data_IF_857334901399
#
_entry.id   IF_857334901399
#
_cell.length_a   1.000
_cell.length_b   1.000
_cell.length_c   1.000
_cell.angle_alpha   90.00
_cell.angle_beta   90.00
_cell.angle_gamma   90.00
#
_symmetry.space_group_name_H-M   'P 1'
#
loop_
_entity.id
_entity.type
_entity.pdbx_description
1 polymer ?
#
# COMPACT_ATOMS: atom_id res chain seq x y z
N UNK A 1 -6.87 -23.47 -25.31
CA UNK A 1 -5.34 -22.88 -24.90
C UNK A 1 -5.74 -21.72 -23.97
N UNK A 2 -5.54 -22.02 -23.35
CA UNK A 2 -5.06 -20.82 -22.82
C UNK A 2 -4.12 -20.31 -23.53
N UNK A 3 -3.93 -19.63 -23.59
CA UNK A 3 -3.04 -19.30 -24.16
C UNK A 3 -1.63 -19.65 -23.06
N UNK A 4 -0.93 -19.55 -24.24
CA UNK A 4 0.84 -19.33 -23.32
C UNK A 4 0.55 -18.61 -21.63
N UNK A 5 1.05 -18.90 -20.44
CA UNK A 5 1.94 -18.54 -19.82
C UNK A 5 2.21 -16.73 -20.03
N UNK A 6 2.92 -16.43 -20.93
CA UNK A 6 3.48 -15.35 -22.02
C UNK A 6 2.49 -14.26 -22.26
N UNK A 7 1.60 -15.15 -22.91
CA UNK A 7 0.83 -14.72 -23.84
C UNK A 7 -0.14 -13.40 -23.59
N UNK A 8 -0.84 -13.65 -22.77
CA UNK A 8 -2.18 -12.95 -23.22
C UNK A 8 -2.56 -11.79 -21.94
N UNK A 9 -2.09 -11.94 -21.21
CA UNK A 9 -2.23 -11.58 -19.54
C UNK A 9 -1.38 -9.75 -19.79
N UNK A 10 -2.38 -8.89 -19.63
CA UNK A 10 -1.19 -8.04 -19.52
C UNK A 10 -1.01 -7.68 -18.03
N UNK A 11 0.52 -7.49 -17.65
CA UNK A 11 1.02 -7.53 -16.30
C UNK A 11 0.19 -6.63 -15.67
N UNK A 12 -0.29 -6.86 -14.70
CA UNK A 12 -1.17 -6.23 -13.37
C UNK A 12 -0.30 -4.94 -12.97
N UNK A 13 -0.74 -4.11 -13.02
CA UNK A 13 -0.29 -2.21 -12.80
C UNK A 13 -0.19 -2.98 -11.19
N UNK A 14 0.48 -2.13 -10.45
CA UNK A 14 0.82 -1.84 -9.10
C UNK A 14 0.96 -1.00 -8.50
N UNK A 15 0.06 0.25 -7.50
CA UNK A 15 -0.01 1.17 -7.25
C UNK A 15 0.79 1.36 -5.93
N UNK A 16 1.34 2.44 -5.54
CA UNK A 16 1.89 2.76 -4.68
C UNK A 16 1.76 4.53 -4.10
N UNK A 17 1.77 4.82 -2.71
CA UNK A 17 1.57 5.93 -2.44
C UNK A 17 2.00 6.02 -0.48
N UNK A 18 2.76 7.10 -0.44
CA UNK A 18 3.11 7.15 0.82
C UNK A 18 2.27 6.97 1.85
N UNK A 19 2.16 6.46 2.57
CA UNK A 19 1.01 6.14 3.57
C UNK A 19 1.09 6.88 5.12
N UNK A 20 2.66 7.53 5.06
CA UNK A 20 2.51 7.70 6.51
C UNK A 20 4.28 8.57 6.49
N UNK A 21 4.60 9.76 6.58
CA UNK A 21 5.51 10.57 6.61
C UNK A 21 6.48 11.10 8.21
N UNK A 22 7.62 10.47 8.20
CA UNK A 22 8.25 10.64 9.72
C UNK A 22 9.28 11.81 9.14
N UNK A 23 8.96 12.66 9.88
CA UNK A 23 10.21 13.85 9.47
C UNK A 23 9.88 14.43 8.33
N UNK A 24 11.06 14.52 7.42
CA UNK A 24 10.91 14.94 6.44
C UNK A 24 11.21 14.65 5.19
N UNK A 25 10.43 14.40 4.00
CA UNK A 25 11.18 13.60 2.65
C UNK A 25 12.15 14.64 1.67
N UNK A 26 13.48 15.20 1.95
CA UNK A 26 13.61 15.52 0.62
C UNK A 26 13.06 15.39 -0.65
N UNK A 27 12.71 14.73 -0.86
CA UNK A 27 12.17 14.11 -2.24
C UNK A 27 10.79 14.67 -2.70
N UNK A 28 10.21 15.31 -1.72
CA UNK A 28 9.11 16.32 -1.70
C UNK A 28 7.81 15.37 -1.83
N UNK A 29 7.89 13.72 -1.42
CA UNK A 29 6.79 13.04 -1.75
C UNK A 29 6.04 13.35 -0.36
N UNK A 30 4.36 13.24 -0.53
CA UNK A 30 3.29 14.07 0.23
C UNK A 30 2.46 12.88 0.19
N UNK A 31 1.64 12.72 1.63
CA UNK A 31 0.74 11.47 1.19
C UNK A 31 -0.46 11.89 0.73
N UNK A 32 -1.03 10.19 0.02
CA UNK A 32 -1.82 10.64 -1.07
C UNK A 32 -1.11 11.11 -2.87
N UNK A 33 0.55 11.69 -2.79
CA UNK A 33 1.03 11.52 -4.32
C UNK A 33 0.77 9.45 -4.10
N UNK A 34 0.67 9.38 -6.22
CA UNK A 34 0.31 8.05 -6.67
C UNK A 34 1.58 7.71 -7.47
N UNK A 35 1.96 6.11 -7.68
CA UNK A 35 2.58 5.95 -8.27
C UNK A 35 2.36 4.68 -8.86
N UNK A 36 2.49 4.69 -10.31
CA UNK A 36 1.94 3.48 -11.12
C UNK A 36 2.79 2.64 -11.80
N UNK A 37 3.00 1.83 -11.23
CA UNK A 37 4.25 0.97 -12.05
C UNK A 37 3.53 -0.22 -12.71
N UNK A 38 3.74 -0.07 -14.35
CA UNK A 38 3.30 -0.73 -15.41
C UNK A 38 4.33 -1.56 -16.03
N UNK A 39 4.91 -2.38 -15.50
CA UNK A 39 6.01 -3.13 -16.20
C UNK A 39 7.24 -2.82 -15.66
N UNK A 40 7.56 -2.19 -16.74
CA UNK A 40 9.21 -1.50 -16.30
C UNK A 40 9.00 -0.19 -16.26
N UNK A 41 8.18 0.43 -16.09
CA UNK A 41 7.74 1.94 -16.53
C UNK A 41 6.89 2.61 -14.95
N UNK A 42 7.93 3.60 -14.34
CA UNK A 42 7.06 4.00 -13.19
C UNK A 42 6.44 5.18 -14.26
N UNK A 43 5.05 5.82 -13.81
CA UNK A 43 4.60 6.66 -14.22
C UNK A 43 4.11 7.35 -12.54
N UNK A 44 5.13 8.26 -12.36
CA UNK A 44 4.76 10.06 -11.16
C UNK A 44 3.21 10.30 -11.18
N UNK A 45 2.24 10.57 -10.18
CA UNK A 45 1.52 11.79 -10.30
C UNK A 45 1.38 12.99 -10.86
N UNK A 46 2.73 13.17 -9.44
CA UNK A 46 3.21 14.41 -9.89
C UNK A 46 4.99 14.88 -9.17
N UNK A 47 5.71 15.10 -10.15
CA UNK A 47 7.02 15.56 -9.49
C UNK A 47 7.96 14.68 -9.45
N UNK A 48 9.37 13.89 -8.86
CA UNK A 48 9.97 13.20 -9.02
C UNK A 48 10.01 12.28 -8.04
N UNK A 49 10.45 10.92 -8.31
CA UNK A 49 10.70 10.50 -7.67
C UNK A 49 11.33 10.03 -6.63
N UNK A 50 11.83 9.39 -5.40
CA UNK A 50 12.81 9.08 -5.00
C UNK A 50 13.34 7.93 -5.22
N UNK A 51 14.87 7.88 -5.74
CA UNK A 51 15.51 6.48 -5.95
C UNK A 51 15.53 5.55 -5.15
N UNK A 52 15.89 6.02 -4.07
CA UNK A 52 16.28 5.19 -3.09
C UNK A 52 15.15 3.92 -2.36
N UNK A 53 13.85 5.19 -2.06
CA UNK A 53 12.38 4.36 -1.94
C UNK A 53 11.94 3.41 -3.03
N UNK A 54 12.04 4.05 -4.49
CA UNK A 54 11.38 3.11 -5.23
C UNK A 54 12.67 1.47 -5.32
N UNK A 55 13.87 1.71 -5.07
CA UNK A 55 14.77 0.79 -5.18
C UNK A 55 14.61 -0.32 -3.55
N UNK A 56 13.91 0.38 -2.82
CA UNK A 56 13.28 -0.40 -2.00
C UNK A 56 12.07 -1.35 -1.52
N UNK A 57 10.85 -1.14 -2.95
CA UNK A 57 10.03 -1.86 -2.71
C UNK A 57 9.83 -3.01 -3.84
N UNK A 58 11.07 -3.22 -4.42
CA UNK A 58 11.10 -4.32 -5.82
C UNK A 58 10.41 -5.22 -5.89
N UNK A 59 10.98 -5.65 -4.26
CA UNK A 59 10.42 -7.39 -3.98
C UNK A 59 8.95 -6.94 -4.05
N UNK A 60 8.52 -6.41 -2.77
CA UNK A 60 6.78 -6.14 -2.69
C UNK A 60 6.15 -6.29 -4.11
N UNK A 61 6.79 -5.23 -5.17
CA UNK A 61 6.23 -5.22 -6.29
C UNK A 61 6.28 -6.68 -7.36
N UNK A 62 7.09 -6.91 -7.32
CA UNK A 62 7.21 -8.49 -7.86
C UNK A 62 6.48 -9.30 -7.13
N UNK A 63 5.98 -9.59 -5.65
CA UNK A 63 5.40 -10.20 -5.10
C UNK A 63 3.79 -9.84 -5.25
N UNK A 64 3.10 -8.46 -5.55
CA UNK A 64 2.16 -7.97 -5.77
C UNK A 64 1.72 -8.61 -7.25
N UNK A 65 2.74 -8.45 -8.16
CA UNK A 65 2.60 -8.98 -9.46
C UNK A 65 2.15 -10.66 -9.57
N UNK A 66 3.00 -11.45 -8.48
CA UNK A 66 2.69 -13.01 -8.78
C UNK A 66 1.68 -13.11 -8.33
N UNK A 67 1.23 -12.49 -7.34
CA UNK A 67 -0.54 -12.76 -6.60
C UNK A 67 -0.47 -13.20 -5.26
N UNK A 68 0.95 -13.24 -4.80
CA UNK A 68 0.99 -13.69 -3.34
C UNK A 68 1.10 -12.97 -2.42
N UNK A 69 1.19 -11.95 -2.89
CA UNK A 69 0.59 -10.13 -1.78
C UNK A 69 -0.73 -9.52 -3.09
N UNK A 70 -2.00 -9.51 -1.87
CA UNK A 70 -2.68 -8.36 -2.54
C UNK A 70 -1.94 -6.76 -1.79
N UNK A 71 -1.65 -6.31 -1.18
CA UNK A 71 -1.20 -5.24 -0.71
C UNK A 71 0.13 -5.53 0.13
N UNK A 72 1.23 -4.53 0.44
CA UNK A 72 2.25 -4.42 1.28
C UNK A 72 2.18 -3.35 1.69
N UNK A 73 3.36 -3.14 3.15
CA UNK A 73 3.54 -1.88 3.71
C UNK A 73 5.78 -1.99 3.33
N UNK A 74 5.94 -0.49 2.70
CA UNK A 74 7.49 -0.65 2.78
C UNK A 74 7.84 0.65 3.41
N UNK A 75 8.63 0.94 4.35
CA UNK A 75 9.51 1.98 4.43
C UNK A 75 10.58 2.20 3.83
N UNK A 76 10.46 3.37 2.85
CA UNK A 76 12.22 3.77 2.79
C UNK A 76 13.47 3.30 3.83
N UNK A 77 14.50 3.17 3.25
CA UNK A 77 15.59 3.24 4.48
C UNK A 77 15.92 4.76 4.93
N UNK A 78 15.33 5.90 4.72
CA UNK A 78 14.98 6.99 5.05
C UNK A 78 16.22 7.63 4.56
N UNK A 79 16.50 8.96 4.83
CA UNK A 79 17.62 9.76 4.73
C UNK A 79 17.84 10.76 5.48
N UNK A 80 19.73 10.39 5.49
CA UNK A 80 20.40 11.12 6.40
C UNK A 80 20.73 12.27 6.27
N UNK A 81 19.86 13.11 5.98
CA UNK A 81 19.36 14.51 5.47
C UNK A 81 19.86 15.26 7.14
N UNK A 82 19.31 14.54 8.16
CA UNK A 82 19.61 14.87 9.29
C UNK A 82 20.01 13.81 10.55
N UNK A 83 20.91 13.83 10.90
CA UNK A 83 21.97 12.91 12.17
C UNK A 83 21.33 12.45 13.69
N UNK A 84 20.41 14.06 13.39
CA UNK A 84 19.26 14.14 14.79
C UNK A 84 17.77 13.77 14.73
N UNK A 85 17.41 13.45 13.06
CA UNK A 85 15.92 13.51 13.40
C UNK A 85 15.67 12.09 12.19
N UNK A 86 15.12 11.03 12.21
CA UNK A 86 14.28 10.59 11.60
C UNK A 86 13.37 10.60 10.07
N UNK A 87 14.15 10.66 8.84
CA UNK A 87 13.47 10.89 7.99
C UNK A 87 12.87 9.80 7.32
N UNK A 88 11.72 9.89 7.03
CA UNK A 88 11.68 7.94 6.22
C UNK A 88 9.83 8.15 5.52
N UNK A 89 9.58 7.73 4.45
CA UNK A 89 8.10 7.58 4.09
C UNK A 89 8.01 5.86 4.44
N UNK A 90 6.97 5.57 4.46
CA UNK A 90 6.11 4.43 4.45
C UNK A 90 5.17 4.57 3.32
N UNK A 91 5.35 3.23 2.44
CA UNK A 91 4.13 3.41 1.32
C UNK A 91 3.67 2.27 1.51
N UNK A 92 2.44 2.51 1.27
CA UNK A 92 1.62 1.48 1.13
C UNK A 92 1.44 1.00 -0.59
N UNK A 93 1.20 -0.40 -0.86
CA UNK A 93 1.33 -0.56 -2.28
C UNK A 93 0.04 -1.51 -2.38
N UNK A 94 -0.15 -1.75 -3.46
CA UNK A 94 -1.23 -2.32 -3.75
C UNK A 94 -1.69 -2.98 -5.16
N UNK A 95 -2.13 -4.20 -5.73
CA UNK A 95 -2.71 -3.99 -7.32
C UNK A 95 -3.79 -3.31 -7.40
N UNK A 96 -4.06 -2.95 -8.46
CA UNK A 96 -4.81 -2.02 -8.96
C UNK A 96 -6.08 -2.22 -9.07
N UNK A 97 -5.98 -3.58 -8.78
CA UNK A 97 -7.89 -4.02 -8.58
C UNK A 97 -8.23 -3.76 -7.02
N UNK A 98 -7.33 -3.74 -6.45
CA UNK A 98 -7.86 -3.58 -4.87
C UNK A 98 -7.49 -2.53 -4.27
N UNK A 99 -6.60 -1.46 -5.09
CA UNK A 99 -6.17 -0.26 -4.68
C UNK A 99 -6.74 0.50 -3.37
N UNK A 100 -8.29 0.53 -3.89
CA UNK A 100 -8.86 1.19 -2.66
C UNK A 100 -9.12 0.60 -1.69
N UNK A 101 -9.19 -0.47 -1.47
CA UNK A 101 -9.11 -1.75 -0.06
C UNK A 101 -7.33 -1.71 0.56
N UNK A 102 -6.87 -1.13 -0.52
CA UNK A 102 -4.93 -1.38 -0.08
C UNK A 102 -4.68 -0.08 0.77
N UNK A 103 -5.80 0.83 0.29
CA UNK A 103 -5.29 2.24 0.94
C UNK A 103 -6.35 2.43 2.14
N UNK A 104 -7.22 1.98 2.33
CA UNK A 104 -8.62 1.80 3.47
C UNK A 104 -8.12 0.69 4.88
N UNK A 105 -7.41 -0.63 3.92
CA UNK A 105 -5.98 -1.13 5.30
C UNK A 105 -5.08 -0.73 5.38
N UNK A 106 -4.59 0.14 4.75
CA UNK A 106 -3.14 0.93 5.21
C UNK A 106 -3.91 2.50 6.55
N UNK A 107 -4.58 2.63 6.42
CA UNK A 107 -5.49 3.91 7.22
C UNK A 107 -6.02 3.60 8.29
N UNK A 108 -6.32 2.10 8.73
CA UNK A 108 -6.66 1.41 9.64
C UNK A 108 -5.38 1.13 10.47
N UNK A 109 -4.67 0.45 9.54
CA UNK A 109 -3.63 -0.17 10.40
C UNK A 109 -2.95 0.96 11.54
N UNK A 110 -2.64 2.39 10.53
CA UNK A 110 -1.88 3.36 11.24
C UNK A 110 -2.99 3.74 12.52
N UNK A 111 -4.24 3.68 12.53
CA UNK A 111 -5.04 3.83 13.50
C UNK A 111 -5.16 2.66 14.95
N UNK A 112 -4.85 1.73 14.36
CA UNK A 112 -4.34 0.68 15.29
C UNK A 112 -3.20 0.70 15.84
N UNK A 113 -2.37 0.94 14.84
CA UNK A 113 -1.07 1.57 15.94
C UNK A 113 -1.30 2.48 16.96
N UNK A 114 -1.84 3.33 16.26
CA UNK A 114 -1.92 4.58 17.49
C UNK A 114 -3.01 4.19 18.44
N UNK A 115 -3.30 3.55 18.48
CA UNK A 115 -4.24 2.98 19.94
C UNK A 115 -5.78 3.65 19.68
N UNK A 116 -6.15 3.43 18.42
CA UNK A 116 -7.40 3.97 18.61
C UNK A 116 -8.92 2.15 18.09
N UNK A 117 -7.75 1.25 17.74
CA UNK A 117 -8.81 -0.13 17.76
C UNK A 117 -9.03 -0.86 18.79
N UNK A 118 -10.40 -1.19 18.68
CA UNK A 118 -11.82 -1.62 19.50
C UNK A 118 -11.85 -2.99 18.58
N UNK A 119 -12.31 -3.81 20.06
CA UNK A 119 -12.61 -5.17 19.51
C UNK A 119 -13.98 -5.60 18.55
N UNK A 120 -14.45 -4.35 18.20
CA UNK A 120 -15.10 -5.04 17.12
C UNK A 120 -14.67 -4.20 15.78
N UNK A 121 -14.17 -3.39 15.87
CA UNK A 121 -13.27 -3.00 14.52
C UNK A 121 -12.33 -3.81 14.29
N UNK A 122 -12.09 -4.67 15.51
CA UNK A 122 -10.43 -5.83 15.23
C UNK A 122 -11.42 -7.18 14.55
N UNK A 123 -12.59 -7.42 14.65
CA UNK A 123 -13.45 -7.82 14.15
C UNK A 123 -13.89 -7.74 12.74
N UNK A 124 -14.17 -6.64 12.81
CA UNK A 124 -14.09 -6.62 11.49
C UNK A 124 -12.90 -6.34 10.26
N UNK A 125 -12.06 -5.81 10.47
CA UNK A 125 -10.78 -5.99 10.09
C UNK A 125 -10.56 -7.52 10.12
N UNK A 126 -10.13 -8.72 10.61
CA UNK A 126 -9.93 -9.59 10.45
C UNK A 126 -11.50 -10.16 8.99
N UNK A 127 -12.30 -9.52 9.13
CA UNK A 127 -13.38 -10.21 8.04
C UNK A 127 -13.22 -9.76 6.83
N UNK A 128 -12.19 -8.29 6.84
CA UNK A 128 -12.05 -7.98 5.58
C UNK A 128 -10.92 -8.91 5.13
N UNK A 129 -9.64 -9.08 5.92
CA UNK A 129 -8.86 -10.17 5.69
C UNK A 129 -9.12 -11.17 4.87
N UNK A 130 -10.12 -11.78 5.86
CA UNK A 130 -10.11 -13.13 5.34
C UNK A 130 -11.01 -13.00 3.78
N UNK A 131 -11.92 -11.48 3.66
CA UNK A 131 -12.43 -11.99 2.46
C UNK A 131 -11.69 -11.24 1.15
N UNK A 132 -10.11 -10.46 1.56
CA UNK A 132 -9.21 -10.39 0.57
C UNK A 132 -8.68 -11.66 0.25
N UNK A 133 -8.31 -12.59 0.84
CA UNK A 133 -7.68 -14.23 0.57
C UNK A 133 -8.57 -14.71 -0.10
N UNK A 134 -9.67 -14.71 0.01
CA UNK A 134 -10.91 -14.66 -0.83
C UNK A 134 -10.71 -14.30 -2.64
N UNK A 135 -10.29 -13.20 -2.50
CA UNK A 135 -9.85 -12.72 -3.75
C UNK A 135 -11.42 -11.55 -3.49
N UNK A 136 -12.26 -11.41 -2.84
CA UNK A 136 -13.59 -11.16 -2.64
C UNK A 136 -13.42 -9.25 -2.44
N UNK A 137 -12.63 -8.96 -2.90
CA UNK A 137 -12.31 -7.27 -2.74
C UNK A 137 -13.10 -6.73 -2.17
N UNK A 138 -14.25 -6.41 -3.46
CA UNK A 138 -15.54 -4.95 -2.93
C UNK A 138 -15.94 -5.30 -1.31
N UNK A 139 -16.49 -6.93 -1.00
CA UNK A 139 -17.13 -7.13 0.34
C UNK A 139 -15.76 -6.74 1.75
N UNK A 140 -14.31 -7.26 1.15
CA UNK A 140 -13.09 -7.01 2.22
C UNK A 140 -13.10 -5.27 2.37
N UNK A 141 -13.47 -4.36 1.18
CA UNK A 141 -13.61 -3.17 1.71
C UNK A 141 -14.36 -2.76 2.50
N UNK A 142 -15.53 -2.93 1.81
CA UNK A 142 -17.21 -2.64 2.95
C UNK A 142 -16.58 -3.16 4.58
N UNK A 143 -16.12 -4.30 4.99
CA UNK A 143 -15.92 -4.73 6.09
C UNK A 143 -14.39 -3.69 6.69
N UNK A 144 -13.71 -3.32 6.04
CA UNK A 144 -12.40 -2.46 6.63
C UNK A 144 -13.49 -1.03 6.71
N UNK A 145 -14.21 -0.58 5.99
CA UNK A 145 -14.87 0.60 6.08
C UNK A 145 -15.41 0.39 7.59
N UNK A 146 -16.30 -0.72 7.97
CA UNK A 146 -16.89 -1.27 9.01
C UNK A 146 -15.78 -0.87 10.47
N UNK A 147 -15.01 -1.49 9.76
CA UNK A 147 -13.81 -1.53 11.23
C UNK A 147 -13.22 -0.02 11.29
N UNK A 148 -13.31 0.50 10.41
CA UNK A 148 -13.00 1.89 10.93
C UNK A 148 -13.85 3.33 11.03
N UNK A 149 -15.46 2.60 10.79
CA UNK A 149 -16.46 3.57 12.01
C UNK A 149 -16.45 3.29 13.37
N UNK A 150 -15.72 1.82 13.47
CA UNK A 150 -15.88 1.10 14.87
C UNK A 150 -14.60 1.73 15.35
N UNK A 151 -13.55 2.57 15.27
CA UNK A 151 -12.76 3.33 15.96
C UNK A 151 -12.97 3.79 17.04
N UNK A 152 -12.17 3.91 17.98
CA UNK A 152 -12.54 4.86 19.26
C UNK A 152 -11.23 6.12 18.91
N UNK A 153 -12.11 7.31 19.47
CA UNK A 153 -11.06 8.54 19.16
C UNK A 153 -10.00 8.43 19.63
#
# INVERSE_FOLDING_TARGET
>A
MQGSPFGKKTPMKVLASPSRIIGQCPAGHQIGDQLVIDETVVHPQRGPICYVALSAFTDQVTQIRRGERVTSHHSCPGCSASLKQENRVVFVLGNEEAWGLSKKFSAYNWARLDGHATEISARYCNQSWELTQAGRYAEAERAIEEATKHLKP
#
